data_IF_219089636500
#
_entry.id   IF_219089636500
#
_cell.length_a   1.000
_cell.length_b   1.000
_cell.length_c   1.000
_cell.angle_alpha   90.00
_cell.angle_beta   90.00
_cell.angle_gamma   90.00
#
_symmetry.space_group_name_H-M   'P 1'
#
loop_
_entity.id
_entity.type
_entity.pdbx_description
1 polymer ?
#
# COMPACT_ATOMS: atom_id res chain seq x y z
N UNK A 1 12.14 0.17 -1.52
CA UNK A 1 12.70 0.61 -2.40
C UNK A 1 12.32 0.46 -3.34
N UNK A 2 11.57 1.78 -4.18
CA UNK A 2 10.96 1.26 -5.96
C UNK A 2 12.20 1.81 -6.88
N UNK A 3 11.95 1.82 -8.07
CA UNK A 3 12.24 1.95 -9.33
C UNK A 3 11.81 3.69 -9.40
N UNK A 4 13.27 4.35 -9.25
CA UNK A 4 13.03 6.10 -9.30
C UNK A 4 12.26 6.62 -11.04
N UNK A 5 11.27 6.92 -10.73
CA UNK A 5 10.75 7.55 -11.78
C UNK A 5 10.07 6.73 -12.52
N UNK A 6 10.13 5.23 -12.11
CA UNK A 6 9.50 4.20 -13.49
C UNK A 6 8.10 4.06 -14.36
N UNK A 7 6.94 4.84 -12.89
CA UNK A 7 6.00 4.84 -13.39
C UNK A 7 5.56 6.11 -14.22
N UNK A 8 6.16 7.44 -14.20
CA UNK A 8 6.70 8.74 -15.92
C UNK A 8 7.32 7.70 -17.08
N UNK A 9 7.81 6.68 -16.39
CA UNK A 9 8.70 6.48 -17.90
C UNK A 9 7.81 5.49 -18.56
N UNK A 10 6.90 4.58 -17.59
CA UNK A 10 6.41 3.81 -18.67
C UNK A 10 4.93 4.33 -19.05
N UNK A 11 4.33 5.55 -18.23
CA UNK A 11 3.96 6.79 -19.02
C UNK A 11 3.79 7.43 -20.05
N UNK A 12 5.34 7.60 -20.08
CA UNK A 12 5.83 8.41 -21.50
C UNK A 12 6.41 7.60 -23.30
N UNK A 13 6.66 6.12 -22.31
CA UNK A 13 7.46 5.32 -23.45
C UNK A 13 6.46 4.25 -23.96
N UNK A 14 5.54 4.14 -23.27
CA UNK A 14 4.46 3.01 -23.38
C UNK A 14 2.80 3.44 -24.06
N UNK A 15 2.34 2.69 -25.16
CA UNK A 15 0.77 2.91 -25.47
C UNK A 15 0.35 3.38 -24.37
N UNK A 16 -0.41 4.14 -24.42
CA UNK A 16 -1.92 4.04 -23.08
C UNK A 16 -2.82 3.26 -23.25
N UNK A 17 -2.92 2.42 -23.89
CA UNK A 17 -2.98 0.42 -23.64
C UNK A 17 -2.60 -0.06 -22.22
N UNK A 18 -1.03 0.20 -23.08
CA UNK A 18 -0.35 -0.63 -21.51
C UNK A 18 -0.93 -0.62 -20.21
N UNK A 19 -1.30 0.78 -19.29
CA UNK A 19 -1.92 1.02 -18.26
C UNK A 19 -3.47 1.35 -18.32
N UNK A 20 -3.71 1.73 -17.27
CA UNK A 20 -5.26 2.33 -17.22
C UNK A 20 -5.66 2.36 -15.75
N UNK A 21 -6.22 3.24 -15.58
CA UNK A 21 -7.28 3.56 -14.17
C UNK A 21 -8.35 2.72 -14.21
N UNK A 22 -8.06 2.28 -13.08
CA UNK A 22 -8.92 0.97 -12.98
C UNK A 22 -10.38 1.53 -11.28
N UNK A 23 -11.35 0.69 -11.12
CA UNK A 23 -12.16 1.13 -10.49
C UNK A 23 -11.80 -0.04 -9.45
N UNK A 24 -11.37 -0.34 -7.70
CA UNK A 24 -10.98 -1.46 -7.19
C UNK A 24 -12.39 -2.76 -7.19
N UNK A 25 -13.89 -2.20 -7.49
CA UNK A 25 -15.21 -2.85 -7.77
C UNK A 25 -14.87 -3.46 -9.17
N UNK A 26 -14.60 -2.52 -9.89
CA UNK A 26 -14.53 -3.32 -11.43
C UNK A 26 -13.26 -4.55 -11.53
N UNK A 27 -12.14 -4.07 -10.71
CA UNK A 27 -11.20 -5.81 -10.75
C UNK A 27 -12.10 -6.71 -10.11
N UNK A 28 -13.14 -6.56 -9.29
CA UNK A 28 -13.52 -7.63 -7.94
C UNK A 28 -14.55 -7.93 -8.99
N UNK A 29 -15.20 -7.42 -9.87
CA UNK A 29 -16.41 -7.93 -10.28
C UNK A 29 -15.48 -8.51 -12.02
N UNK A 30 -14.79 -8.32 -11.82
CA UNK A 30 -14.12 -9.21 -13.46
C UNK A 30 -13.53 -10.41 -12.83
N UNK A 31 -12.96 -10.56 -11.30
CA UNK A 31 -12.31 -11.30 -10.85
C UNK A 31 -13.35 -12.76 -10.83
N UNK A 32 -14.57 -12.14 -10.42
CA UNK A 32 -15.75 -13.43 -9.78
C UNK A 32 -16.02 -13.93 -10.91
N UNK A 33 -16.36 -13.19 -12.39
CA UNK A 33 -16.47 -13.74 -13.33
C UNK A 33 -15.85 -15.07 -13.68
N UNK A 34 -14.42 -14.71 -13.90
CA UNK A 34 -13.24 -15.17 -14.39
C UNK A 34 -13.24 -16.40 -13.17
N UNK A 35 -13.19 -16.44 -11.96
CA UNK A 35 -13.23 -17.28 -11.05
C UNK A 35 -14.47 -17.58 -10.12
N UNK A 36 -15.75 -17.99 -10.59
CA UNK A 36 -16.41 -17.97 -9.73
C UNK A 36 -16.46 -18.93 -8.78
N UNK A 37 -16.63 -18.55 -7.41
CA UNK A 37 -16.72 -19.00 -6.22
C UNK A 37 -15.67 -19.01 -5.10
N UNK A 38 -14.96 -18.53 -6.12
CA UNK A 38 -13.65 -18.42 -5.67
C UNK A 38 -13.76 -16.92 -4.56
N UNK A 39 -13.14 -16.63 -3.38
CA UNK A 39 -12.93 -15.18 -2.56
C UNK A 39 -12.10 -14.11 -3.59
N UNK A 40 -12.55 -13.36 -3.39
CA UNK A 40 -11.73 -12.07 -4.16
C UNK A 40 -10.76 -11.21 -2.79
N UNK A 41 -9.51 -11.77 -2.95
CA UNK A 41 -8.45 -11.30 -2.04
C UNK A 41 -7.64 -9.96 -2.56
N UNK A 42 -7.70 -9.33 -1.58
CA UNK A 42 -6.08 -7.68 -2.22
C UNK A 42 -5.32 -7.77 -1.40
N UNK A 43 -3.98 -8.17 -1.93
CA UNK A 43 -2.83 -8.58 -0.92
C UNK A 43 -1.96 -6.64 -0.87
N UNK A 44 -1.70 -6.16 -0.17
CA UNK A 44 -1.47 -4.80 -0.11
C UNK A 44 -0.05 -4.99 0.94
N UNK A 45 0.68 -4.21 0.49
CA UNK A 45 2.15 -3.35 1.16
C UNK A 45 1.89 -2.83 2.04
N UNK A 46 1.27 -3.25 3.52
CA UNK A 46 1.00 -1.95 4.51
C UNK A 46 1.85 -1.00 4.66
N UNK A 47 2.79 -1.32 5.15
CA UNK A 47 4.38 -0.07 5.04
C UNK A 47 4.22 0.64 4.35
N UNK A 48 4.05 0.23 3.04
CA UNK A 48 3.78 1.58 2.04
C UNK A 48 2.94 2.30 2.19
N UNK A 49 1.31 1.92 2.60
CA UNK A 49 0.18 2.24 2.64
C UNK A 49 -0.31 3.48 3.61
N UNK A 50 0.77 2.95 5.19
CA UNK A 50 0.41 3.58 6.13
C UNK A 50 1.36 5.14 6.03
N UNK A 51 1.91 5.51 5.40
CA UNK A 51 2.01 7.53 5.53
C UNK A 51 1.17 7.86 4.60
N UNK A 52 -0.02 7.13 3.51
CA UNK A 52 -1.07 7.97 2.92
C UNK A 52 -2.25 7.24 3.58
N UNK A 53 -2.10 7.06 4.51
CA UNK A 53 -3.29 6.31 5.10
C UNK A 53 -3.06 7.40 6.66
N UNK A 54 -1.59 7.73 6.94
CA UNK A 54 -1.69 8.50 8.01
C UNK A 54 -0.40 9.54 7.54
N UNK A 55 -0.96 10.80 7.48
CA UNK A 55 0.46 11.70 7.13
C UNK A 55 1.50 12.09 8.32
N UNK A 56 0.69 11.93 9.29
CA UNK A 56 1.83 12.30 10.50
C UNK A 56 2.37 11.02 11.25
N UNK A 57 2.23 9.97 10.44
CA UNK A 57 3.00 8.77 10.81
C UNK A 57 4.52 8.78 10.84
N UNK A 58 5.04 9.51 9.82
CA UNK A 58 6.30 9.53 9.44
C UNK A 58 7.44 10.77 10.25
N UNK A 59 5.66 11.66 10.84
CA UNK A 59 6.77 13.34 11.75
C UNK A 59 6.89 13.16 12.59
N UNK A 60 6.68 12.36 13.72
CA UNK A 60 7.25 12.41 14.99
C UNK A 60 6.88 11.02 15.83
N UNK A 61 7.64 10.02 16.50
CA UNK A 61 6.59 9.25 17.22
C UNK A 61 6.89 9.81 18.92
N UNK A 62 6.65 10.95 18.42
CA UNK A 62 6.21 11.70 20.36
C UNK A 62 5.23 11.21 20.73
N UNK A 63 4.33 10.92 19.63
CA UNK A 63 2.63 10.28 19.92
C UNK A 63 2.98 9.05 20.24
N UNK A 64 3.01 8.79 22.06
CA UNK A 64 2.99 7.34 21.95
C UNK A 64 1.91 6.22 21.97
N UNK A 65 1.24 6.02 23.32
CA UNK A 65 0.16 5.40 22.88
C UNK A 65 -1.26 5.88 22.21
N UNK A 66 -1.78 6.99 22.33
CA UNK A 66 -2.50 7.69 21.45
C UNK A 66 -2.36 7.07 19.88
N UNK A 67 -1.47 7.38 19.64
CA UNK A 67 -0.59 7.32 18.21
C UNK A 67 -1.06 5.67 17.72
N UNK A 68 -1.15 4.78 18.70
CA UNK A 68 -1.66 3.61 18.17
C UNK A 68 -2.70 3.21 18.45
N UNK A 69 -3.66 4.04 19.02
CA UNK A 69 -5.44 3.96 18.83
C UNK A 69 -5.68 4.35 17.47
N UNK A 70 -5.38 5.66 17.02
CA UNK A 70 -5.66 6.16 15.67
C UNK A 70 -5.33 5.36 14.86
N UNK A 71 -3.85 4.72 14.69
CA UNK A 71 -3.97 3.68 13.50
C UNK A 71 -4.45 2.57 13.87
N UNK A 72 -4.67 1.99 14.66
CA UNK A 72 -5.54 0.89 14.89
C UNK A 72 -7.00 1.19 13.90
N UNK A 73 -7.98 2.40 14.68
CA UNK A 73 -8.77 2.64 14.21
C UNK A 73 -9.19 3.03 12.68
N UNK A 74 -8.28 3.79 12.09
CA UNK A 74 -8.11 4.05 10.96
C UNK A 74 -7.56 2.73 9.94
N UNK A 75 -6.90 1.80 10.74
CA UNK A 75 -6.54 0.37 9.87
C UNK A 75 -7.76 -0.06 10.04
N UNK A 76 -8.75 -0.14 10.95
CA UNK A 76 -10.03 -0.76 10.75
C UNK A 76 -11.04 -0.71 10.28
N UNK A 77 -11.64 0.97 10.00
CA UNK A 77 -11.88 1.30 8.88
C UNK A 77 -11.60 0.93 7.60
N UNK A 78 -9.91 1.17 7.25
CA UNK A 78 -9.68 0.78 5.80
C UNK A 78 -10.04 -0.50 5.69
N UNK A 79 -9.81 -1.33 6.65
CA UNK A 79 -10.54 -2.86 6.38
C UNK A 79 -11.76 -3.18 5.90
N UNK A 80 -12.87 -2.51 6.87
CA UNK A 80 -14.21 -2.69 6.46
C UNK A 80 -14.38 -2.38 5.48
N UNK A 81 -13.84 -0.85 4.90
CA UNK A 81 -14.59 -0.35 3.77
C UNK A 81 -14.37 -1.60 2.58
N UNK A 82 -12.94 -2.14 2.43
CA UNK A 82 -13.09 -3.36 1.56
C UNK A 82 -13.81 -4.27 2.05
N UNK A 83 -13.90 -5.14 2.75
CA UNK A 83 -14.99 -6.11 3.71
C UNK A 83 -16.45 -5.68 3.06
N UNK A 84 -16.92 -4.71 3.46
CA UNK A 84 -18.17 -4.45 2.74
C UNK A 84 -18.52 -4.24 1.22
N UNK A 85 -17.56 -4.03 0.21
CA UNK A 85 -17.65 -4.69 -0.91
C UNK A 85 -17.10 -5.88 -1.19
N UNK A 86 -17.09 -6.82 -0.39
CA UNK A 86 -16.81 -8.28 -0.39
C UNK A 86 -15.33 -8.62 -0.65
N UNK A 87 -14.30 -7.94 -0.77
CA UNK A 87 -12.68 -7.66 -0.95
C UNK A 87 -11.99 -8.22 0.33
N UNK A 88 -11.74 -9.38 0.69
CA UNK A 88 -10.78 -9.72 1.83
C UNK A 88 -9.19 -9.12 1.77
N UNK A 89 -9.21 -8.37 2.61
CA UNK A 89 -7.89 -7.77 2.44
C UNK A 89 -6.63 -8.46 3.26
N UNK A 90 -5.56 -9.01 2.48
CA UNK A 90 -4.49 -9.11 3.77
C UNK A 90 -3.34 -8.19 3.08
N UNK A 91 -2.66 -7.81 4.42
CA UNK A 91 -1.97 -7.07 4.61
C UNK A 91 -0.69 -7.65 4.86
N UNK A 92 0.31 -7.05 3.68
CA UNK A 92 1.97 -7.66 4.36
C UNK A 92 2.93 -6.88 4.63
N UNK A 93 3.52 -6.75 6.00
CA UNK A 93 4.44 -6.26 6.82
C UNK A 93 5.37 -6.74 6.45
N UNK A 94 6.63 -6.03 6.33
CA UNK A 94 8.47 -5.85 5.88
C UNK A 94 8.76 -6.08 7.00
N UNK A 95 8.92 -7.48 7.59
CA UNK A 95 9.96 -7.54 8.85
C UNK A 95 11.58 -7.76 8.68
N UNK A 96 11.54 -8.00 7.30
CA UNK A 96 13.15 -8.36 6.77
C UNK A 96 13.60 -6.99 6.26
N UNK A 97 14.79 -6.67 6.80
CA UNK A 97 15.61 -5.79 5.73
C UNK A 97 17.14 -6.42 5.58
N UNK A 98 17.07 -6.07 4.03
CA UNK A 98 17.97 -6.50 3.44
C UNK A 98 19.45 -6.01 3.96
N UNK A 99 20.72 -6.26 4.39
CA UNK A 99 21.35 -5.92 4.57
C UNK A 99 22.35 -5.01 3.59
N UNK A 100 22.05 -5.45 2.31
CA UNK A 100 22.47 -4.64 0.65
C UNK A 100 21.90 -3.51 0.85
N UNK A 101 21.04 -3.02 1.52
CA UNK A 101 19.91 -1.84 1.57
C UNK A 101 20.07 -0.97 2.78
N UNK A 102 20.96 -1.39 3.80
CA UNK A 102 20.89 -0.53 4.89
C UNK A 102 21.63 0.86 4.54
N UNK A 103 23.04 1.21 4.06
CA UNK A 103 23.09 2.43 3.36
C UNK A 103 22.18 3.34 3.37
N UNK A 104 21.31 2.77 1.95
CA UNK A 104 20.47 3.66 1.88
C UNK A 104 19.01 3.82 2.63
N UNK A 105 18.68 2.87 3.69
CA UNK A 105 17.98 3.33 4.97
C UNK A 105 19.22 4.29 5.74
N UNK A 106 19.79 4.16 5.90
CA UNK A 106 20.72 5.98 6.41
C UNK A 106 20.84 6.91 6.42
N UNK A 107 20.95 7.01 4.78
CA UNK A 107 20.78 8.08 4.14
C UNK A 107 19.39 8.08 4.53
N UNK A 108 18.01 8.02 4.06
CA UNK A 108 16.72 8.54 4.37
C UNK A 108 16.87 8.75 5.69
N UNK A 109 17.12 7.87 6.69
CA UNK A 109 16.78 8.54 7.82
C UNK A 109 17.32 9.79 8.27
N UNK A 110 18.68 10.28 8.29
CA UNK A 110 19.34 11.48 8.90
C UNK A 110 19.62 12.13 7.88
N UNK A 111 19.64 12.14 5.97
CA UNK A 111 20.07 12.63 4.88
C UNK A 111 18.71 13.31 4.59
N UNK A 112 17.53 13.00 4.79
CA UNK A 112 16.34 13.19 3.92
C UNK A 112 16.07 12.80 2.58
N UNK A 113 16.50 12.37 2.16
CA UNK A 113 16.61 12.00 0.68
C UNK A 113 15.52 10.88 0.35
#
# INVERSE_FOLDING_TARGET
MGVRKLQMFIESETPSSVFRNVKIKELKENYQKEYPGHPVELLIDLDCCLPHLFPDYMVDPKYGGELATVVLYTLEEFYQRFNEIGIRLIAFLSNYKPKSKRARWIDKRYIGV
#
